data_IF_963941461295
#
_entry.id   IF_963941461295
#
_cell.length_a   1.000
_cell.length_b   1.000
_cell.length_c   1.000
_cell.angle_alpha   90.00
_cell.angle_beta   90.00
_cell.angle_gamma   90.00
#
_symmetry.space_group_name_H-M   'P 1'
#
loop_
_entity.id
_entity.type
_entity.pdbx_description
1 polymer ?
#
# COMPACT_ATOMS: atom_id res chain seq x y z
N UNK A 1 -14.96 -3.33 -7.44
CA UNK A 1 -14.56 -3.55 -6.87
C UNK A 1 -13.92 -2.86 -5.45
N UNK A 2 -13.11 -1.43 -5.52
CA UNK A 2 -12.83 -1.13 -4.74
C UNK A 2 -13.86 -0.22 -3.72
N UNK A 3 -14.77 0.05 -4.37
CA UNK A 3 -16.12 0.97 -3.77
C UNK A 3 -16.66 -0.19 -2.88
N UNK A 4 -16.52 -1.60 -2.97
CA UNK A 4 -17.49 -2.52 -2.43
C UNK A 4 -16.36 -2.95 -1.18
N UNK A 5 -14.91 -2.96 -1.15
CA UNK A 5 -13.75 -2.69 -0.33
C UNK A 5 -14.11 -1.90 0.69
N UNK A 6 -14.09 -0.17 0.38
CA UNK A 6 -14.20 1.01 0.82
C UNK A 6 -15.44 0.85 2.00
N UNK A 7 -16.54 0.80 1.26
CA UNK A 7 -17.95 0.22 1.54
C UNK A 7 -18.20 -0.79 2.74
N UNK A 8 -18.00 -1.99 2.24
CA UNK A 8 -18.15 -3.45 2.94
C UNK A 8 -17.26 -3.42 3.99
N UNK A 9 -15.85 -3.71 3.24
CA UNK A 9 -14.94 -4.05 4.05
C UNK A 9 -14.19 -3.44 5.41
N UNK A 10 -14.28 -1.99 4.56
CA UNK A 10 -13.71 -0.69 5.55
C UNK A 10 -14.89 -0.38 6.08
N UNK A 11 -16.03 -0.49 6.12
CA UNK A 11 -17.50 -0.20 6.65
C UNK A 11 -17.82 1.09 6.34
N UNK A 12 -17.27 2.10 5.47
CA UNK A 12 -17.47 3.27 5.47
C UNK A 12 -18.56 3.53 4.86
N UNK A 13 -19.79 2.77 4.00
CA UNK A 13 -20.44 3.07 3.88
C UNK A 13 -21.85 2.16 4.59
N UNK A 14 -21.52 1.56 5.79
CA UNK A 14 -22.19 0.71 6.48
C UNK A 14 -22.69 1.63 7.29
N UNK A 15 -24.29 1.50 7.80
CA UNK A 15 -25.31 1.99 8.96
C UNK A 15 -24.21 2.25 10.08
N UNK A 16 -23.56 0.96 10.44
CA UNK A 16 -22.82 1.02 11.79
C UNK A 16 -21.55 1.69 11.73
N UNK A 17 -21.30 1.86 10.78
CA UNK A 17 -19.44 2.22 10.62
C UNK A 17 -18.41 1.57 10.44
N UNK A 18 -19.00 -0.16 10.71
CA UNK A 18 -18.22 -0.82 11.29
C UNK A 18 -17.32 -1.77 10.47
N UNK A 19 -16.20 -1.66 10.55
CA UNK A 19 -15.64 -2.66 8.90
C UNK A 19 -14.43 -3.43 9.93
N UNK A 20 -13.64 -4.14 9.17
CA UNK A 20 -12.66 -5.58 9.24
C UNK A 20 -11.97 -5.00 10.38
N UNK A 21 -11.62 -3.55 10.51
CA UNK A 21 -10.88 -3.20 11.24
C UNK A 21 -11.21 -2.70 12.47
N UNK A 22 -12.59 -2.31 12.67
CA UNK A 22 -13.54 -1.31 13.54
C UNK A 22 -13.53 -0.17 12.34
N UNK A 23 -14.15 1.29 13.36
CA UNK A 23 -14.66 2.36 12.53
C UNK A 23 -13.53 2.91 12.10
N UNK A 24 -13.71 3.30 10.64
CA UNK A 24 -13.02 4.44 10.03
C UNK A 24 -12.71 5.79 9.67
N UNK A 25 -12.35 6.58 10.56
CA UNK A 25 -12.23 8.13 10.45
C UNK A 25 -11.71 8.41 9.19
N UNK A 26 -10.63 8.17 8.68
CA UNK A 26 -9.86 8.26 7.73
C UNK A 26 -8.79 7.58 7.01
N UNK A 27 -9.18 7.32 5.69
CA UNK A 27 -8.11 6.82 4.43
C UNK A 27 -7.56 7.29 3.79
N UNK A 28 -6.37 7.23 3.13
CA UNK A 28 -5.93 7.38 1.76
C UNK A 28 -4.89 6.31 0.90
N UNK A 29 -5.19 5.82 -0.21
CA UNK A 29 -4.66 4.72 -0.97
C UNK A 29 -4.55 5.43 -2.49
N UNK A 30 -3.56 4.52 -2.45
CA UNK A 30 -2.53 5.07 -4.25
C UNK A 30 -2.77 3.61 -5.08
N UNK A 31 -3.31 3.93 -6.16
CA UNK A 31 -3.51 2.49 -7.18
C UNK A 31 -2.19 2.69 -8.01
N UNK A 32 -1.32 2.27 -7.53
CA UNK A 32 -0.48 1.90 -9.11
C UNK A 32 -0.53 0.54 -9.94
N UNK A 33 0.55 0.29 -11.18
CA UNK A 33 0.55 -0.68 -11.89
C UNK A 33 2.06 -1.18 -11.48
N UNK A 34 2.67 -2.58 -11.04
CA UNK A 34 3.22 -2.82 -11.13
C UNK A 34 3.95 -3.42 -12.77
N UNK A 35 4.98 -3.69 -12.50
CA UNK A 35 6.07 -3.98 -14.12
C UNK A 35 5.35 -5.17 -15.39
N UNK A 36 3.89 -5.60 -14.46
CA UNK A 36 3.52 -6.63 -15.84
C UNK A 36 1.73 -6.06 -15.88
N UNK A 37 1.71 -4.71 -15.81
CA UNK A 37 0.70 -4.26 -15.23
C UNK A 37 -0.93 -4.49 -14.29
N UNK A 38 -0.47 -5.36 -13.37
CA UNK A 38 -1.50 -5.28 -12.41
C UNK A 38 -1.54 -4.53 -11.83
N UNK A 39 -2.60 -3.94 -11.28
CA UNK A 39 -2.72 -2.59 -10.59
C UNK A 39 -3.20 -3.82 -8.84
N UNK A 40 -2.01 -2.73 -7.70
CA UNK A 40 -2.38 -3.12 -6.08
C UNK A 40 -2.86 -1.67 -5.75
N UNK A 41 -2.97 -1.52 -4.64
CA UNK A 41 -2.96 -0.19 -3.90
C UNK A 41 -2.25 -0.57 -2.78
N UNK A 42 -1.62 0.84 -2.52
CA UNK A 42 -1.24 0.93 -0.70
C UNK A 42 -2.22 1.94 0.25
N UNK A 43 -2.41 1.85 1.25
CA UNK A 43 -3.89 1.91 1.87
C UNK A 43 -3.29 2.20 3.10
N UNK A 44 -3.63 3.23 3.39
CA UNK A 44 -3.35 4.01 5.00
C UNK A 44 -4.58 4.39 5.28
N UNK A 45 -5.14 3.60 6.71
CA UNK A 45 -6.34 3.49 7.75
C UNK A 45 -6.25 4.11 8.73
N UNK A 46 -7.04 5.04 9.33
CA UNK A 46 -7.01 5.82 10.53
C UNK A 46 -8.38 5.43 11.14
N UNK A 47 -8.17 5.00 12.12
CA UNK A 47 -9.91 4.16 12.70
C UNK A 47 -9.93 5.59 14.30
N UNK A 48 -11.31 5.61 14.01
CA UNK A 48 -11.94 6.40 15.03
C UNK A 48 -11.74 6.29 16.56
N UNK A 49 -11.78 7.39 17.00
CA UNK A 49 -11.14 7.16 18.62
C UNK A 49 -9.30 6.20 18.53
N UNK A 50 -8.54 6.56 18.11
CA UNK A 50 -6.99 6.06 17.87
C UNK A 50 -6.30 6.68 18.47
N UNK A 51 -5.85 6.40 19.19
CA UNK A 51 -4.71 6.82 19.92
C UNK A 51 -3.37 7.53 19.46
N UNK A 52 -2.57 8.57 19.63
CA UNK A 52 -1.73 8.67 18.88
C UNK A 52 -0.43 7.50 19.65
N UNK A 53 0.65 7.45 18.53
CA UNK A 53 1.96 6.44 18.77
C UNK A 53 2.24 6.36 20.62
N UNK A 54 2.68 7.68 20.49
CA UNK A 54 3.02 8.10 21.97
C UNK A 54 2.03 7.62 22.80
N UNK A 55 0.28 8.63 23.24
CA UNK A 55 0.08 7.51 23.82
C UNK A 55 -0.60 6.07 24.03
N UNK A 56 -0.65 5.28 23.32
CA UNK A 56 -0.33 4.31 22.54
C UNK A 56 0.39 3.68 23.74
N UNK A 57 1.46 4.13 23.73
CA UNK A 57 2.84 3.27 24.42
C UNK A 57 2.78 3.81 25.73
N UNK A 58 2.47 5.26 26.01
CA UNK A 58 2.81 5.33 27.59
C UNK A 58 0.89 4.46 28.39
N UNK A 59 0.15 4.54 27.86
CA UNK A 59 -0.91 4.28 28.03
C UNK A 59 -1.02 2.40 27.89
N UNK A 60 0.05 1.90 27.32
CA UNK A 60 0.34 0.19 27.27
C UNK A 60 1.20 -0.01 28.56
N UNK A 61 2.26 1.05 28.85
CA UNK A 61 3.05 1.03 30.22
C UNK A 61 2.10 1.27 31.17
N UNK A 62 1.37 2.16 31.84
CA UNK A 62 0.39 2.59 32.37
C UNK A 62 -0.63 1.45 33.15
N UNK A 63 -0.78 0.91 32.26
CA UNK A 63 -2.12 0.10 32.22
C UNK A 63 -2.46 -0.92 31.31
N UNK A 64 -2.27 -2.28 32.68
CA UNK A 64 -1.79 -3.89 31.41
C UNK A 64 -3.09 -4.55 31.30
N UNK A 65 -4.38 -4.11 31.43
CA UNK A 65 -5.46 -4.59 31.24
C UNK A 65 -6.02 -3.59 29.29
N UNK A 66 -5.68 -2.67 29.27
CA UNK A 66 -5.58 -1.80 27.98
C UNK A 66 -4.94 -2.45 27.14
N UNK A 67 -3.06 -2.68 27.33
CA UNK A 67 -2.56 -3.34 26.84
C UNK A 67 -2.80 -4.87 26.48
N UNK A 68 -3.18 -6.04 27.09
CA UNK A 68 -3.74 -6.85 27.07
C UNK A 68 -4.78 -6.87 25.78
N UNK A 69 -6.25 -6.12 26.06
CA UNK A 69 -7.37 -5.53 25.35
C UNK A 69 -6.46 -5.86 23.92
N UNK A 70 -5.62 -4.26 23.77
CA UNK A 70 -4.80 -3.88 22.35
C UNK A 70 -4.50 -5.35 21.47
N UNK A 71 -3.45 -6.08 22.50
CA UNK A 71 -2.82 -7.27 22.18
C UNK A 71 -4.10 -8.13 21.42
N UNK A 72 -4.76 -8.22 22.17
CA UNK A 72 -5.77 -9.37 21.99
C UNK A 72 -6.79 -8.65 20.36
N UNK A 73 -6.83 -7.52 20.68
CA UNK A 73 -7.91 -6.84 19.06
C UNK A 73 -6.76 -7.14 18.39
N UNK A 74 -5.41 -6.59 18.03
CA UNK A 74 -4.17 -6.51 17.48
C UNK A 74 -4.18 -8.16 16.51
N UNK A 75 -3.96 -9.24 17.13
CA UNK A 75 -4.26 -10.79 17.13
C UNK A 75 -5.38 -10.82 16.46
N UNK A 76 -6.54 -10.76 16.46
CA UNK A 76 -7.86 -11.11 15.45
C UNK A 76 -7.96 -10.45 14.49
N UNK A 77 -7.17 -9.19 14.07
CA UNK A 77 -7.49 -8.76 12.73
C UNK A 77 -6.26 -8.82 12.32
N UNK A 78 -5.15 -9.52 12.19
CA UNK A 78 -3.76 -9.27 11.86
C UNK A 78 -3.20 -10.79 12.06
N UNK A 79 -3.16 -11.76 11.38
CA UNK A 79 -2.31 -13.39 11.53
C UNK A 79 -1.56 -13.28 10.48
N UNK A 80 -0.53 -14.10 10.64
CA UNK A 80 0.84 -14.15 10.32
C UNK A 80 0.92 -16.00 10.35
N UNK A 81 -0.01 -16.76 9.89
CA UNK A 81 -0.07 -18.23 9.55
C UNK A 81 -1.05 -18.84 9.32
N UNK A 82 -0.86 -19.92 8.77
CA UNK A 82 -2.21 -20.61 8.50
C UNK A 82 -3.25 -20.93 9.06
N UNK A 83 -4.78 -20.98 8.78
CA UNK A 83 -5.53 -21.71 9.95
C UNK A 83 -5.78 -22.48 9.43
N UNK A 84 -5.80 -23.20 11.02
CA UNK A 84 -6.02 -24.69 10.84
C UNK A 84 -7.21 -25.24 9.88
N UNK A 85 -6.84 -25.96 9.33
CA UNK A 85 -7.64 -26.44 8.17
C UNK A 85 -7.63 -27.97 7.93
N UNK A 86 -8.63 -29.08 7.02
CA UNK A 86 -8.33 -30.82 7.17
C UNK A 86 -9.02 -30.84 6.23
N UNK A 87 -9.43 -30.22 4.70
CA UNK A 87 -10.09 -30.54 3.72
C UNK A 87 -9.05 -29.74 2.38
N UNK A 88 -9.84 -30.34 1.47
CA UNK A 88 -9.24 -29.33 0.11
C UNK A 88 -10.89 -28.80 -0.56
N UNK A 89 -11.20 -27.41 -0.68
CA UNK A 89 -12.28 -27.18 -1.56
C UNK A 89 -12.42 -25.89 -2.49
N UNK A 90 -12.86 -25.73 -3.11
CA UNK A 90 -12.89 -24.85 -3.98
C UNK A 90 -13.68 -23.29 -4.28
N UNK A 91 -14.83 -22.94 -4.55
CA UNK A 91 -15.34 -21.75 -4.41
C UNK A 91 -15.72 -21.21 -3.21
N UNK A 92 -15.60 -19.82 -3.00
CA UNK A 92 -16.09 -19.06 -1.51
C UNK A 92 -17.51 -19.99 -0.96
N UNK A 93 -17.33 -19.86 0.39
CA UNK A 93 -18.72 -20.59 1.39
C UNK A 93 -19.94 -19.59 1.67
N UNK A 94 -20.40 -20.18 0.86
CA UNK A 94 -22.08 -19.25 1.82
C UNK A 94 -22.30 -19.03 2.57
N UNK A 95 -22.20 -17.48 3.22
CA UNK A 95 -22.66 -17.15 4.57
C UNK A 95 -23.97 -17.50 5.52
N UNK A 96 -24.54 -17.46 4.00
CA UNK A 96 -25.79 -18.10 4.98
C UNK A 96 -26.10 -19.65 5.18
N UNK A 97 -25.19 -20.45 4.86
CA UNK A 97 -24.90 -21.95 4.99
C UNK A 97 -24.80 -22.39 6.91
N UNK A 98 -25.42 -23.09 7.23
CA UNK A 98 -24.82 -23.65 8.83
C UNK A 98 -23.16 -24.00 8.63
N UNK A 99 -23.01 -24.48 7.55
CA UNK A 99 -21.28 -24.99 7.19
C UNK A 99 -20.43 -24.08 7.79
N UNK A 100 -20.52 -22.50 7.59
CA UNK A 100 -19.83 -21.57 6.81
C UNK A 100 -18.50 -21.81 8.17
N UNK A 101 -18.78 -21.60 9.17
CA UNK A 101 -17.95 -21.62 10.14
C UNK A 101 -16.87 -22.72 9.85
N UNK A 102 -17.26 -23.69 9.65
CA UNK A 102 -16.59 -24.81 9.44
C UNK A 102 -15.23 -24.65 8.07
N UNK A 103 -16.20 -24.40 7.06
CA UNK A 103 -15.77 -24.21 5.65
C UNK A 103 -14.59 -22.88 5.44
N UNK A 104 -14.91 -22.10 6.47
CA UNK A 104 -14.54 -20.84 6.42
C UNK A 104 -12.35 -21.42 6.18
N UNK A 105 -12.23 -21.63 7.34
CA UNK A 105 -10.66 -21.68 7.77
C UNK A 105 -10.18 -22.67 6.33
N UNK A 106 -10.39 -23.39 5.93
CA UNK A 106 -10.11 -24.26 4.71
C UNK A 106 -9.94 -23.61 3.66
N UNK A 107 -10.98 -22.64 2.99
CA UNK A 107 -11.18 -21.69 2.11
C UNK A 107 -10.33 -20.51 2.18
N UNK A 108 -10.10 -20.21 3.60
CA UNK A 108 -8.53 -18.64 3.66
C UNK A 108 -7.44 -19.77 4.00
N UNK A 109 -7.17 -20.54 3.90
CA UNK A 109 -5.91 -21.56 3.57
C UNK A 109 -5.65 -21.26 2.41
N UNK A 110 -6.53 -22.50 1.33
CA UNK A 110 -6.51 -22.30 -0.56
C UNK A 110 -6.30 -20.69 -0.49
N UNK A 111 -7.02 -19.75 -0.46
CA UNK A 111 -6.73 -18.48 -0.77
C UNK A 111 -5.17 -17.50 -0.65
N UNK A 112 -4.86 -17.93 1.18
CA UNK A 112 -3.75 -17.97 1.24
C UNK A 112 -2.26 -18.45 0.54
N UNK A 113 -2.54 -20.18 -0.03
CA UNK A 113 -2.21 -20.51 -0.93
C UNK A 113 -1.76 -20.26 -2.58
N UNK A 114 -3.25 -20.05 -3.02
CA UNK A 114 -3.40 -19.42 -4.23
C UNK A 114 -2.84 -18.17 -4.55
N UNK A 115 -2.92 -17.23 -4.03
CA UNK A 115 -2.45 -15.79 -3.95
C UNK A 115 -1.35 -15.44 -3.33
N UNK A 116 -0.04 -16.92 -3.14
CA UNK A 116 1.00 -16.60 -2.64
C UNK A 116 1.08 -15.44 -1.07
N UNK A 117 0.50 -15.58 -0.38
CA UNK A 117 0.81 -15.27 0.59
C UNK A 117 1.84 -15.18 1.53
N UNK A 118 1.69 -16.44 1.51
CA UNK A 118 3.14 -17.67 2.04
C UNK A 118 4.56 -16.71 1.05
N UNK A 119 5.66 -15.80 1.74
CA UNK A 119 6.57 -15.84 0.53
C UNK A 119 7.29 -16.72 0.40
N UNK A 120 7.35 -16.95 -1.11
CA UNK A 120 8.52 -18.07 -1.45
C UNK A 120 9.55 -16.94 -2.84
N UNK A 121 10.67 -17.33 -2.20
CA UNK A 121 11.70 -16.48 -2.53
C UNK A 121 11.96 -16.67 -3.99
N UNK A 122 12.22 -15.67 -4.87
CA UNK A 122 12.06 -15.45 -6.63
C UNK A 122 13.16 -14.29 -6.93
N UNK A 123 13.22 -14.27 -7.76
CA UNK A 123 14.24 -13.12 -8.86
C UNK A 123 13.69 -11.81 -8.03
N UNK A 124 12.36 -11.66 -7.86
CA UNK A 124 11.88 -10.23 -7.92
C UNK A 124 12.16 -10.01 -6.11
N UNK A 125 12.55 -10.76 -5.41
CA UNK A 125 13.23 -10.29 -3.99
C UNK A 125 14.71 -9.50 -4.18
N UNK A 126 15.28 -9.72 -5.28
CA UNK A 126 16.45 -9.33 -5.12
C UNK A 126 16.66 -8.54 -6.59
N UNK A 127 15.57 -8.08 -7.29
CA UNK A 127 15.66 -6.90 -7.47
C UNK A 127 16.88 -5.82 -8.15
N UNK A 128 17.05 -5.80 -6.58
CA UNK A 128 18.13 -4.63 -6.41
C UNK A 128 19.39 -4.97 -6.45
N UNK A 129 20.04 -6.81 -6.27
CA UNK A 129 21.43 -6.94 -6.72
C UNK A 129 22.03 -6.89 -8.02
N UNK A 130 23.05 -6.69 -7.81
CA UNK A 130 24.07 -6.97 -9.25
C UNK A 130 24.21 -8.16 -9.48
N UNK A 131 23.61 -9.28 -8.37
CA UNK A 131 24.17 -11.16 -8.75
C UNK A 131 22.65 -11.20 -8.54
N UNK A 132 22.87 -12.19 -9.72
CA UNK A 132 21.56 -13.52 -9.93
C UNK A 132 21.25 -14.24 -8.36
N UNK A 133 19.89 -14.73 -8.12
CA UNK A 133 19.55 -15.05 -7.05
C UNK A 133 20.23 -16.96 -7.16
N UNK A 134 20.51 -17.37 -8.15
CA UNK A 134 20.83 -18.50 -8.21
C UNK A 134 22.48 -18.74 -7.67
N UNK A 135 23.24 -17.37 -7.73
CA UNK A 135 24.68 -17.52 -6.94
C UNK A 135 24.01 -17.33 -5.60
N UNK A 136 23.65 -16.75 -4.94
CA UNK A 136 23.23 -16.66 -3.64
C UNK A 136 23.01 -18.27 -2.95
N UNK A 137 23.84 -17.82 -1.83
CA UNK A 137 23.26 -19.27 -0.77
C UNK A 137 22.06 -19.16 -0.04
N UNK A 138 21.10 -20.26 0.35
CA UNK A 138 19.95 -20.03 1.08
C UNK A 138 20.00 -18.85 2.17
N UNK A 139 21.10 -19.05 2.83
CA UNK A 139 21.36 -17.85 3.75
C UNK A 139 21.19 -16.28 3.00
N UNK A 140 21.98 -16.40 2.27
CA UNK A 140 21.64 -14.82 1.52
C UNK A 140 20.44 -14.66 1.22
N UNK A 141 19.91 -15.69 0.47
CA UNK A 141 18.67 -15.26 0.34
C UNK A 141 17.72 -14.39 1.45
N UNK A 142 17.96 -15.57 2.38
CA UNK A 142 16.92 -14.88 3.58
C UNK A 142 17.33 -13.56 3.98
N UNK A 143 18.84 -13.17 4.12
CA UNK A 143 19.58 -12.03 4.57
C UNK A 143 19.02 -10.43 3.71
N UNK A 144 19.32 -11.13 2.24
CA UNK A 144 18.68 -9.96 1.22
C UNK A 144 17.63 -9.88 0.74
N UNK A 145 16.97 -10.65 1.02
CA UNK A 145 15.35 -10.63 0.20
C UNK A 145 15.06 -9.18 0.77
N UNK A 146 14.74 -8.47 -0.77
CA UNK A 146 13.98 -7.51 -0.31
C UNK A 146 12.34 -6.89 0.60
N UNK A 147 11.83 -8.11 0.81
CA UNK A 147 10.44 -8.20 1.51
C UNK A 147 10.81 -8.23 3.43
N UNK A 148 12.09 -8.30 3.75
CA UNK A 148 12.41 -8.62 5.13
C UNK A 148 11.88 -9.33 5.39
N UNK A 149 11.93 -10.56 4.68
CA UNK A 149 11.56 -12.64 5.12
C UNK A 149 12.55 -12.95 4.71
N UNK A 150 13.07 -14.12 5.19
CA UNK A 150 11.77 -14.69 6.52
C UNK A 150 12.05 -13.62 8.20
N UNK A 151 10.70 -13.27 8.34
CA UNK A 151 11.03 -12.84 9.67
C UNK A 151 11.48 -12.74 10.77
N UNK A 152 11.47 -12.60 12.37
CA UNK A 152 11.46 -12.98 13.26
C UNK A 152 10.05 -14.09 14.21
N UNK A 153 10.39 -15.19 14.84
CA UNK A 153 9.55 -15.58 15.20
C UNK A 153 8.76 -14.48 16.60
N UNK A 154 7.53 -14.52 16.91
CA UNK A 154 7.19 -14.13 18.18
C UNK A 154 6.40 -14.85 18.33
N UNK A 155 6.41 -15.41 20.07
CA UNK A 155 5.72 -16.34 20.37
C UNK A 155 4.37 -15.84 21.77
N UNK A 156 4.62 -14.71 21.32
CA UNK A 156 3.20 -13.75 21.87
C UNK A 156 3.45 -12.11 21.74
N UNK A 157 2.14 -12.02 21.35
CA UNK A 157 2.77 -10.54 20.78
C UNK A 157 3.36 -9.69 22.12
N UNK A 158 3.58 -8.59 21.76
CA UNK A 158 4.48 -8.37 23.04
C UNK A 158 4.93 -6.38 22.23
N UNK A 159 5.26 -5.43 23.29
CA UNK A 159 5.90 -3.99 22.74
C UNK A 159 7.07 -3.96 22.96
N UNK A 160 7.86 -3.34 22.27
CA UNK A 160 9.70 -3.05 22.94
C UNK A 160 9.96 -2.08 23.36
N UNK A 161 11.12 -2.16 23.70
CA UNK A 161 11.53 -0.52 24.10
C UNK A 161 10.98 0.55 23.92
N UNK A 162 11.10 0.51 22.65
CA UNK A 162 10.87 1.64 21.47
C UNK A 162 9.55 1.86 20.71
N UNK A 163 8.08 1.32 21.41
CA UNK A 163 7.19 1.34 21.62
C UNK A 163 6.56 0.80 20.36
N UNK A 164 7.51 -0.68 19.79
CA UNK A 164 6.55 -0.97 18.64
C UNK A 164 6.55 -2.36 19.17
N UNK A 165 5.17 -2.38 18.45
CA UNK A 165 4.32 -3.61 18.66
C UNK A 165 4.73 -4.94 17.70
N UNK A 166 5.11 -6.04 18.16
CA UNK A 166 5.36 -7.26 17.46
C UNK A 166 4.34 -7.90 17.92
N UNK A 167 3.64 -8.42 16.76
CA UNK A 167 2.33 -9.41 16.35
C UNK A 167 2.81 -10.58 16.51
N UNK A 168 2.21 -11.35 17.05
CA UNK A 168 2.49 -12.93 17.13
C UNK A 168 2.83 -13.47 15.79
N UNK A 169 3.51 -14.25 15.60
CA UNK A 169 3.90 -14.57 14.65
C UNK A 169 4.46 -16.30 14.50
N UNK A 170 3.94 -17.11 14.31
CA UNK A 170 4.69 -18.41 13.89
C UNK A 170 5.04 -18.85 12.41
N UNK A 171 5.14 -18.09 11.72
CA UNK A 171 4.97 -18.29 10.15
C UNK A 171 6.34 -17.01 9.76
N UNK A 172 7.67 -17.49 9.59
CA UNK A 172 8.22 -16.32 9.09
C UNK A 172 8.05 -15.82 7.93
N UNK A 173 8.01 -16.74 7.12
CA UNK A 173 7.35 -16.33 5.71
C UNK A 173 6.59 -15.47 5.09
N UNK A 174 5.12 -15.96 6.13
CA UNK A 174 3.87 -14.85 5.70
C UNK A 174 4.07 -13.68 6.45
N UNK A 175 3.41 -12.97 5.01
CA UNK A 175 3.04 -11.41 4.97
C UNK A 175 1.75 -11.10 6.18
N UNK A 176 1.50 -10.28 6.77
CA UNK A 176 0.50 -10.17 7.68
C UNK A 176 -0.71 -9.79 7.15
N UNK A 177 -1.70 -10.52 7.73
CA UNK A 177 -3.47 -10.30 6.78
C UNK A 177 -4.06 -10.27 7.79
N UNK A 178 -5.26 -9.94 7.18
CA UNK A 178 -6.84 -10.43 7.93
C UNK A 178 -7.77 -11.06 7.26
N UNK A 179 -7.90 -12.56 8.00
CA UNK A 179 -8.53 -12.80 7.07
C UNK A 179 -9.65 -12.99 6.84
N UNK A 180 -10.59 -11.79 7.06
CA UNK A 180 -11.83 -11.53 6.05
C UNK A 180 -11.40 -10.30 5.06
N UNK A 181 -10.21 -10.02 4.99
CA UNK A 181 -10.18 -9.00 4.36
C UNK A 181 -9.51 -9.92 2.79
N UNK A 182 -9.00 -10.60 2.99
CA UNK A 182 -7.84 -11.45 2.16
C UNK A 182 -8.76 -12.54 1.57
N UNK A 183 -9.46 -13.15 2.41
CA UNK A 183 -10.33 -14.54 2.08
C UNK A 183 -11.58 -13.54 0.72
N UNK A 184 -11.91 -12.39 1.90
CA UNK A 184 -12.59 -11.61 0.68
C UNK A 184 -12.27 -11.09 -0.79
N UNK A 185 -11.37 -10.25 -0.78
CA UNK A 185 -10.34 -10.04 -1.89
C UNK A 185 -9.70 -10.81 -3.03
N UNK A 186 -9.46 -12.21 -2.42
CA UNK A 186 -8.99 -13.70 -2.96
C UNK A 186 -7.49 -13.13 -3.31
N UNK A 187 -6.92 -12.54 -3.09
CA UNK A 187 -5.23 -11.55 -3.23
C UNK A 187 -4.42 -11.64 -2.03
N UNK A 188 -3.52 -11.68 -2.32
CA UNK A 188 -2.45 -11.29 -0.77
C UNK A 188 -2.64 -10.05 -0.64
N UNK A 189 -2.21 -10.05 0.65
CA UNK A 189 -2.38 -8.73 1.64
C UNK A 189 -1.34 -8.38 2.47
N UNK A 190 -0.86 -7.10 2.59
CA UNK A 190 0.63 -7.19 3.58
C UNK A 190 0.10 -5.55 4.42
N UNK A 191 -0.93 -6.17 5.82
CA UNK A 191 -1.10 -5.53 6.83
C UNK A 191 -0.31 -5.37 7.92
N UNK A 192 -0.09 -4.00 8.23
CA UNK A 192 0.94 -3.53 9.38
C UNK A 192 0.03 -2.32 9.89
N UNK A 193 0.35 -3.01 11.41
CA UNK A 193 -0.01 -1.95 12.58
C UNK A 193 0.55 -1.04 12.90
N UNK A 194 0.14 0.35 12.72
CA UNK A 194 1.30 1.38 13.19
C UNK A 194 1.24 1.92 14.35
N UNK A 195 1.72 1.64 15.58
CA UNK A 195 1.93 1.76 17.07
C UNK A 195 2.81 2.70 17.78
N UNK A 196 3.92 3.08 16.75
CA UNK A 196 4.97 3.68 17.31
C UNK A 196 5.18 5.19 16.17
N UNK A 197 5.59 6.35 16.51
CA UNK A 197 6.02 6.93 15.92
C UNK A 197 7.10 6.76 14.92
N UNK A 198 8.21 6.21 14.88
CA UNK A 198 8.90 5.46 13.92
C UNK A 198 8.23 4.69 13.11
N UNK A 199 7.62 4.22 13.04
CA UNK A 199 6.98 3.26 12.09
C UNK A 199 5.83 4.64 11.14
N UNK A 200 5.37 4.96 11.87
CA UNK A 200 4.24 6.28 11.43
C UNK A 200 5.44 7.02 10.18
N UNK A 201 6.39 7.40 11.03
CA UNK A 201 7.18 8.57 10.09
C UNK A 201 7.41 7.69 8.48
N UNK A 202 8.38 6.60 8.96
CA UNK A 202 8.52 5.44 7.82
C UNK A 202 7.70 5.43 6.74
N UNK A 203 6.19 5.19 7.53
CA UNK A 203 5.43 4.85 6.51
C UNK A 203 4.64 6.20 5.67
N UNK A 204 4.74 7.22 6.04
CA UNK A 204 4.49 8.53 5.94
C UNK A 204 5.74 8.81 4.58
N UNK A 205 7.19 8.88 4.78
CA UNK A 205 7.50 8.90 3.36
C UNK A 205 7.49 7.55 2.68
N UNK A 206 7.31 6.57 2.74
CA UNK A 206 6.80 5.31 1.72
C UNK A 206 5.66 5.65 1.25
N UNK A 207 4.65 6.08 1.92
CA UNK A 207 3.16 6.56 0.93
C UNK A 207 3.80 7.68 0.04
N UNK A 208 4.39 9.01 0.47
CA UNK A 208 4.90 10.02 -0.44
C UNK A 208 5.82 9.14 -1.70
N UNK A 209 6.60 8.13 -1.81
CA UNK A 209 7.08 7.89 -2.97
C UNK A 209 5.87 6.90 -3.70
N UNK A 210 4.81 6.35 -3.22
CA UNK A 210 4.04 5.32 -4.31
C UNK A 210 3.40 6.61 -4.80
N UNK A 211 2.74 7.37 -3.87
CA UNK A 211 1.83 8.94 -4.42
C UNK A 211 2.77 9.98 -5.61
N UNK A 212 4.31 9.60 -5.63
CA UNK A 212 4.66 10.36 -6.50
C UNK A 212 5.33 9.59 -7.21
N UNK A 213 4.90 8.44 -7.55
CA UNK A 213 5.59 7.30 -8.48
C UNK A 213 5.43 7.39 -9.57
N UNK A 214 4.13 7.50 -10.02
CA UNK A 214 3.57 8.14 -11.06
C UNK A 214 4.06 9.66 -12.03
N UNK A 215 4.81 10.47 -11.22
CA UNK A 215 5.51 11.78 -11.34
C UNK A 215 6.58 11.22 -12.45
N UNK A 216 6.59 11.97 -13.43
CA UNK A 216 8.05 11.71 -13.83
C UNK A 216 9.23 12.37 -13.44
N UNK A 217 10.50 11.68 -13.73
CA UNK A 217 11.72 12.25 -12.77
C UNK A 217 12.04 13.48 -13.72
N UNK A 218 12.55 14.27 -12.69
CA UNK A 218 12.94 15.70 -12.42
C UNK A 218 13.78 15.80 -13.97
N UNK A 219 14.50 15.44 -14.40
CA UNK A 219 15.80 14.90 -15.12
C UNK A 219 15.12 14.71 -16.57
N UNK A 220 14.06 14.32 -16.17
CA UNK A 220 13.38 13.78 -17.37
C UNK A 220 12.60 14.97 -18.52
N UNK A 221 12.15 15.81 -17.07
CA UNK A 221 11.14 17.28 -17.53
C UNK A 221 12.43 17.92 -17.75
N UNK A 222 13.23 18.06 -17.13
CA UNK A 222 14.12 19.42 -17.70
C UNK A 222 15.22 18.66 -18.82
N UNK A 223 15.39 17.80 -19.55
CA UNK A 223 15.88 17.41 -20.80
C UNK A 223 14.41 17.75 -21.62
N UNK A 224 12.83 17.54 -21.50
CA UNK A 224 11.96 17.55 -22.37
C UNK A 224 11.88 19.69 -22.64
N UNK A 225 11.76 19.88 -20.98
CA UNK A 225 12.11 21.13 -21.44
C UNK A 225 12.59 22.01 -22.42
N UNK A 226 14.25 21.46 -22.26
CA UNK A 226 15.59 21.93 -23.11
C UNK A 226 15.55 21.49 -24.53
N UNK A 227 15.00 19.93 -24.62
CA UNK A 227 14.31 19.98 -25.79
C UNK A 227 13.45 21.40 -26.28
N UNK A 228 12.65 21.39 -25.48
CA UNK A 228 11.26 22.66 -26.40
C UNK A 228 11.72 23.96 -26.50
N UNK A 229 12.63 24.28 -25.70
CA UNK A 229 13.44 25.48 -25.94
C UNK A 229 14.42 25.74 -27.69
N UNK A 230 14.99 24.69 -27.45
CA UNK A 230 16.10 24.30 -28.93
C UNK A 230 15.12 24.22 -30.11
N UNK A 231 13.96 23.25 -29.41
CA UNK A 231 12.94 23.81 -30.83
C UNK A 231 11.93 24.56 -31.34
N UNK A 232 11.83 25.71 -30.44
CA UNK A 232 11.61 26.72 -30.42
C UNK A 232 12.68 28.08 -30.98
N UNK A 233 13.85 27.57 -30.62
CA UNK A 233 14.66 28.61 -31.30
C UNK A 233 15.33 28.45 -32.88
N UNK A 234 15.47 27.32 -33.31
CA UNK A 234 15.13 26.35 -34.38
C UNK A 234 14.35 27.05 -35.57
N UNK A 235 12.79 26.95 -34.79
CA UNK A 235 11.95 27.40 -35.54
C UNK A 235 11.88 29.06 -36.08
N UNK A 236 12.37 29.46 -35.30
CA UNK A 236 12.63 31.10 -35.23
C UNK A 236 11.36 31.79 -34.71
N UNK A 237 10.58 31.00 -34.15
CA UNK A 237 9.19 31.56 -33.61
C UNK A 237 9.11 33.01 -33.09
N UNK A 238 8.37 33.47 -34.30
CA UNK A 238 8.23 35.14 -33.73
C UNK A 238 6.90 35.67 -32.95
N UNK A 239 6.66 35.12 -31.61
CA UNK A 239 5.69 35.34 -30.74
C UNK A 239 6.30 36.45 -30.02
N UNK A 240 5.55 37.50 -30.36
CA UNK A 240 5.57 39.46 -29.98
C UNK A 240 5.00 39.17 -28.24
N UNK A 241 4.47 37.89 -27.49
CA UNK A 241 3.61 37.76 -26.83
C UNK A 241 4.16 36.61 -25.64
N UNK A 242 5.15 37.52 -24.71
CA UNK A 242 5.90 36.74 -23.72
C UNK A 242 5.04 35.80 -22.52
N UNK A 243 3.73 36.21 -23.10
CA UNK A 243 2.92 35.06 -21.75
C UNK A 243 2.71 34.19 -22.74
N UNK A 244 1.91 33.97 -24.25
CA UNK A 244 2.34 33.37 -25.08
C UNK A 244 3.32 32.38 -25.36
N UNK A 245 4.73 32.86 -25.65
CA UNK A 245 5.76 32.42 -25.89
C UNK A 245 5.87 31.40 -24.53
N UNK A 246 6.21 31.68 -23.70
CA UNK A 246 6.33 30.57 -22.41
C UNK A 246 4.84 29.29 -22.30
N UNK A 247 3.66 29.80 -22.81
CA UNK A 247 2.78 28.94 -22.88
C UNK A 247 3.10 27.96 -23.99
N UNK A 248 3.30 27.98 -24.87
CA UNK A 248 3.78 27.65 -26.21
C UNK A 248 4.82 26.61 -25.97
N UNK A 249 5.89 27.15 -25.07
CA UNK A 249 7.08 26.44 -24.19
C UNK A 249 7.05 25.41 -23.59
N UNK A 250 6.37 25.66 -22.80
CA UNK A 250 5.34 24.46 -21.44
C UNK A 250 4.77 23.40 -22.35
N UNK A 251 3.93 24.02 -23.53
CA UNK A 251 2.87 23.29 -24.25
C UNK A 251 3.72 21.84 -24.93
N UNK A 252 4.83 22.78 -25.50
CA UNK A 252 5.80 21.61 -26.18
C UNK A 252 6.67 20.72 -24.78
N UNK A 253 7.10 21.02 -24.31
CA UNK A 253 7.78 20.48 -22.80
C UNK A 253 7.07 19.32 -22.17
N UNK A 254 5.42 19.62 -22.12
CA UNK A 254 3.86 18.26 -22.20
C UNK A 254 3.85 17.47 -23.24
N UNK A 255 4.33 17.99 -24.13
CA UNK A 255 3.55 17.09 -25.21
C UNK A 255 5.09 16.08 -25.07
N UNK A 256 6.01 16.70 -25.13
CA UNK A 256 7.39 15.40 -24.99
C UNK A 256 7.11 14.74 -24.13
N UNK A 257 7.30 15.34 -22.64
CA UNK A 257 6.79 14.40 -21.58
C UNK A 257 5.96 13.20 -21.88
N UNK A 258 4.14 13.76 -22.24
CA UNK A 258 2.97 12.63 -22.73
C UNK A 258 3.49 11.83 -23.49
N UNK A 259 4.06 11.96 -24.51
CA UNK A 259 5.00 11.01 -25.45
C UNK A 259 5.75 9.99 -25.11
N UNK A 260 6.46 10.19 -23.98
CA UNK A 260 7.43 9.27 -23.12
C UNK A 260 6.87 8.65 -21.91
N UNK A 261 5.84 8.80 -21.36
CA UNK A 261 4.82 8.48 -20.32
C UNK A 261 4.43 7.05 -21.35
N UNK A 262 5.19 5.97 -20.47
CA UNK A 262 4.38 4.62 -20.95
C UNK A 262 3.05 4.65 -19.71
N UNK A 263 1.89 4.26 -20.40
CA UNK A 263 0.97 4.09 -19.56
C UNK A 263 0.33 2.43 -19.60
N UNK A 264 0.14 1.44 -18.43
CA UNK A 264 -0.25 -0.04 -18.60
C UNK A 264 -1.51 0.12 -19.19
N UNK A 265 -2.27 -0.92 -19.66
CA UNK A 265 -3.13 -1.08 -20.63
C UNK A 265 -4.58 -0.95 -19.17
N UNK A 266 -4.07 -1.36 -18.19
CA UNK A 266 -5.14 -1.50 -17.30
C UNK A 266 -5.17 -0.64 -16.08
N UNK A 267 -4.09 0.26 -16.18
CA UNK A 267 -4.45 1.77 -15.84
C UNK A 267 -5.39 2.70 -16.61
N UNK A 268 -5.17 2.61 -17.77
CA UNK A 268 -5.85 3.70 -18.57
C UNK A 268 -7.27 2.88 -18.87
N UNK A 269 -7.53 1.77 -18.50
CA UNK A 269 -8.55 0.99 -18.05
C UNK A 269 -9.23 1.47 -16.81
N UNK A 270 -9.18 1.75 -15.97
CA UNK A 270 -8.82 1.93 -14.57
C UNK A 270 -9.84 3.08 -14.32
N UNK A 271 -8.94 4.61 -15.38
CA UNK A 271 -9.07 5.93 -15.41
C UNK A 271 -10.44 6.08 -16.41
N UNK A 272 -10.15 5.39 -17.57
CA UNK A 272 -11.59 5.29 -18.66
C UNK A 272 -12.98 4.68 -17.79
N UNK A 273 -12.82 3.76 -16.77
CA UNK A 273 -13.88 3.18 -16.00
C UNK A 273 -14.44 4.35 -14.95
N UNK A 274 -13.87 5.15 -14.26
CA UNK A 274 -13.65 6.29 -13.45
C UNK A 274 -13.24 5.38 -12.45
N UNK A 275 -12.53 4.56 -11.46
CA UNK A 275 -12.08 4.31 -10.75
C UNK A 275 -10.86 5.07 -10.13
N UNK A 276 -9.90 6.13 -10.77
CA UNK A 276 -9.36 6.95 -10.62
C UNK A 276 -8.15 6.11 -10.07
N UNK A 277 -6.80 7.00 -9.58
CA UNK A 277 -5.65 6.39 -9.48
C UNK A 277 -5.36 6.65 -7.78
N UNK A 278 -6.31 6.87 -6.84
CA UNK A 278 -6.35 7.47 -5.48
C UNK A 278 -7.41 7.37 -5.15
N UNK A 279 -7.53 6.83 -3.70
CA UNK A 279 -9.26 7.33 -2.86
C UNK A 279 -9.19 7.35 -1.18
N UNK A 280 -9.79 8.69 -0.78
CA UNK A 280 -9.55 9.01 0.36
C UNK A 280 -11.13 9.40 0.45
N UNK A 281 -11.27 9.78 1.54
CA UNK A 281 -12.39 10.68 2.36
C UNK A 281 -11.78 12.09 2.51
N UNK A 282 -10.77 11.98 2.76
CA UNK A 282 -10.49 13.69 2.76
C UNK A 282 -10.44 14.77 2.27
N UNK A 283 -10.34 16.23 2.59
CA UNK A 283 -10.28 17.20 1.71
C UNK A 283 -8.14 17.66 1.62
N UNK A 284 -8.29 17.90 0.58
CA UNK A 284 -6.58 18.24 0.43
C UNK A 284 -6.95 19.87 0.14
N UNK A 285 -5.87 21.10 0.75
CA UNK A 285 -6.03 21.90 -0.09
C UNK A 285 -5.07 21.64 -1.13
N UNK A 286 -5.40 22.50 -2.59
CA UNK A 286 -4.15 22.74 -3.42
C UNK A 286 -2.89 24.02 -2.78
N UNK A 287 -1.69 23.45 -2.64
CA UNK A 287 -0.82 24.80 -2.54
C UNK A 287 0.42 24.65 -4.17
N UNK A 288 0.00 25.67 -4.38
CA UNK A 288 0.86 26.18 -5.82
C UNK A 288 2.26 26.66 -4.89
N UNK A 289 3.36 25.82 -5.45
CA UNK A 289 4.46 25.89 -5.36
C UNK A 289 5.27 27.51 -5.57
N UNK A 290 4.76 28.06 -6.78
CA UNK A 290 5.18 29.58 -6.66
C UNK A 290 4.14 30.38 -5.19
N UNK A 291 3.58 30.18 -5.33
CA UNK A 291 3.05 30.76 -3.92
C UNK A 291 3.47 30.56 -2.68
N UNK A 292 4.01 29.38 -2.27
CA UNK A 292 5.08 28.77 -1.53
C UNK A 292 6.72 29.76 -1.27
N UNK A 293 7.30 29.85 -2.46
CA UNK A 293 8.08 30.36 -2.54
C UNK A 293 8.26 32.03 -2.81
N UNK A 294 7.18 32.51 -2.52
CA UNK A 294 6.99 34.14 -2.60
C UNK A 294 6.86 34.60 -1.26
N UNK A 295 6.54 33.26 -0.08
CA UNK A 295 6.06 33.31 1.31
C UNK A 295 8.08 33.39 2.21
N UNK A 296 9.08 33.06 1.53
CA UNK A 296 10.46 33.04 2.14
C UNK A 296 11.36 34.39 1.38
#
# INVERSE_FOLDING_TARGET
MFNIFLGTLLGTTRPDRVGAFGRVKAYYGVVEAQARGSLHIHLLIWLEGALSPLDIQTKCQENPAFRAQMFAWLESIIKHDFPQGVFVLGRPPNPANDTFHNEWPQYLRDVLDASGQEHTHNDTCFKKLKVAMSRLSTQDRDELCRFNLPAELVEATYMDDDGATKILRLNRLMSGYNPIVTGAMQCNTDIKFVGSGWVGMALSVYMSSYTAKACMDSAVILCALAAAVEDAEKRNDTVTDRDESSRLILRRTLNIMVGRRELSAQQVAAELLGHGNHHTNARFAKFYWSGMLSYV
#
